data_IF_931970271835
#
_entry.id   IF_931970271835
#
_cell.length_a   1.000
_cell.length_b   1.000
_cell.length_c   1.000
_cell.angle_alpha   90.00
_cell.angle_beta   90.00
_cell.angle_gamma   90.00
#
_symmetry.space_group_name_H-M   'P 1'
#
loop_
_entity.id
_entity.type
_entity.pdbx_description
1 polymer ?
#
# COMPACT_ATOMS: atom_id res chain seq x y z
N UNK A 1 18.06 -26.75 9.21
CA UNK A 1 17.16 -26.70 10.57
C UNK A 1 16.64 -25.72 10.85
N UNK A 2 16.79 -24.21 10.87
CA UNK A 2 16.46 -23.23 11.54
C UNK A 2 15.31 -22.96 10.60
N UNK A 3 15.62 -22.61 9.10
CA UNK A 3 14.63 -21.62 8.35
C UNK A 3 13.25 -22.21 8.30
N UNK A 4 12.93 -23.29 8.51
CA UNK A 4 11.15 -24.44 8.54
C UNK A 4 11.03 -23.68 9.41
N UNK A 5 11.67 -23.32 10.85
CA UNK A 5 10.10 -22.86 11.64
C UNK A 5 10.06 -21.20 11.50
N UNK A 6 10.85 -20.74 10.81
CA UNK A 6 10.86 -19.29 10.38
C UNK A 6 9.54 -19.13 9.12
N UNK A 7 10.00 -19.64 8.22
CA UNK A 7 8.85 -19.91 7.62
C UNK A 7 7.18 -20.03 8.06
N UNK A 8 6.89 -21.49 8.99
CA UNK A 8 5.73 -21.97 9.68
C UNK A 8 5.33 -20.54 10.29
N UNK A 9 5.82 -20.32 11.00
CA UNK A 9 5.99 -18.41 11.34
C UNK A 9 5.29 -17.59 11.00
N UNK A 10 6.27 -17.24 10.06
CA UNK A 10 5.45 -16.01 8.77
C UNK A 10 4.39 -16.48 8.67
N UNK A 11 3.94 -17.59 8.25
CA UNK A 11 2.65 -18.13 7.34
C UNK A 11 1.49 -17.88 8.46
N UNK A 12 1.48 -18.00 9.75
CA UNK A 12 1.06 -17.94 10.81
C UNK A 12 0.62 -16.35 10.65
N UNK A 13 1.42 -15.91 10.83
CA UNK A 13 0.72 -14.33 10.88
C UNK A 13 0.87 -13.27 9.65
N UNK A 14 1.30 -13.99 8.62
CA UNK A 14 0.85 -13.66 7.13
C UNK A 14 -0.90 -13.41 6.60
N UNK A 15 -1.31 -12.79 6.74
CA UNK A 15 -2.71 -13.15 5.52
C UNK A 15 -2.62 -13.51 4.48
N UNK A 16 -2.99 -14.54 4.03
CA UNK A 16 -3.20 -15.77 3.00
C UNK A 16 -3.41 -14.98 1.66
N UNK A 17 -2.91 -14.93 0.50
CA UNK A 17 -3.38 -14.17 -0.44
C UNK A 17 -4.65 -15.44 -1.40
N UNK A 18 -5.66 -14.64 -1.97
CA UNK A 18 -6.55 -14.55 -2.17
C UNK A 18 -6.72 -14.67 -3.38
N UNK A 19 -6.36 -14.02 -4.00
CA UNK A 19 -6.19 -13.57 -5.99
C UNK A 19 -5.38 -13.03 -5.79
N UNK A 20 -4.57 -13.27 -7.06
CA UNK A 20 -3.38 -12.43 -7.71
C UNK A 20 -2.39 -12.20 -7.08
N UNK A 21 -2.04 -12.94 -5.86
CA UNK A 21 -1.38 -12.50 -4.50
C UNK A 21 -1.27 -11.16 -3.99
N UNK A 22 -2.66 -10.90 -4.04
CA UNK A 22 -3.09 -10.34 -3.51
C UNK A 22 -3.87 -10.36 -1.64
N UNK A 23 -3.37 -10.05 -0.57
CA UNK A 23 -4.01 -10.10 0.72
C UNK A 23 -5.20 -10.21 0.75
N UNK A 24 -6.38 -10.59 1.13
CA UNK A 24 -7.84 -10.38 1.64
C UNK A 24 -7.99 -8.76 1.58
N UNK A 25 -7.32 -7.77 2.61
CA UNK A 25 -7.51 -6.99 2.93
C UNK A 25 -6.87 -5.74 1.66
N UNK A 26 -6.31 -5.65 0.90
CA UNK A 26 -5.36 -5.38 -0.22
C UNK A 26 -6.53 -5.62 -1.47
N UNK A 27 -6.99 -6.23 -1.56
CA UNK A 27 -8.27 -6.72 -2.49
C UNK A 27 -9.38 -5.97 -2.20
N UNK A 28 -9.80 -5.68 -0.91
CA UNK A 28 -11.00 -5.01 -0.56
C UNK A 28 -10.52 -4.25 -0.66
N UNK A 29 -9.59 -3.39 -0.16
CA UNK A 29 -9.00 -1.83 -0.92
C UNK A 29 -9.20 -1.36 -1.86
N UNK A 30 -8.74 -2.59 -2.90
CA UNK A 30 -8.68 -1.82 -4.27
C UNK A 30 -9.88 -1.74 -4.90
N UNK A 31 -10.82 -3.15 -4.43
CA UNK A 31 -12.37 -2.96 -5.05
C UNK A 31 -13.13 -1.84 -4.11
N UNK A 32 -12.77 -1.56 -3.20
CA UNK A 32 -13.18 0.07 -2.42
C UNK A 32 -13.12 1.12 -3.15
N UNK A 33 -11.82 1.07 -3.60
CA UNK A 33 -11.30 2.34 -4.78
C UNK A 33 -11.70 2.92 -6.10
N UNK A 34 -12.02 1.27 -6.48
CA UNK A 34 -12.31 1.29 -7.62
C UNK A 34 -13.89 1.41 -7.77
N UNK A 35 -14.94 1.04 -6.94
CA UNK A 35 -16.00 1.09 -6.69
C UNK A 35 -16.41 2.54 -6.56
N UNK A 36 -15.53 3.38 -5.33
CA UNK A 36 -15.86 4.85 -5.12
C UNK A 36 -15.62 5.41 -6.31
N UNK A 37 -14.55 5.42 -7.21
CA UNK A 37 -14.41 5.63 -8.68
C UNK A 37 -15.73 5.83 -9.43
N UNK A 38 -15.64 4.44 -9.78
CA UNK A 38 -16.62 4.13 -11.30
C UNK A 38 -18.01 4.24 -10.93
N UNK A 39 -18.26 4.02 -9.71
CA UNK A 39 -20.16 4.55 -9.14
C UNK A 39 -20.72 5.74 -9.68
N UNK A 40 -19.78 6.52 -8.65
CA UNK A 40 -20.09 8.07 -9.32
C UNK A 40 -19.82 8.69 -11.00
N UNK A 41 -18.56 8.09 -11.19
CA UNK A 41 -18.32 8.45 -12.93
C UNK A 41 -19.22 7.65 -13.83
N UNK A 42 -19.86 6.83 -13.63
CA UNK A 42 -20.58 6.09 -14.71
C UNK A 42 -22.21 6.21 -14.29
N UNK A 43 -22.39 6.76 -13.18
CA UNK A 43 -23.38 7.09 -12.88
C UNK A 43 -23.67 8.83 -13.42
N UNK A 44 -23.14 9.72 -13.32
CA UNK A 44 -22.54 11.11 -13.81
C UNK A 44 -22.64 10.86 -15.38
N UNK A 45 -22.07 10.05 -16.03
CA UNK A 45 -21.93 9.75 -17.31
C UNK A 45 -23.45 9.27 -17.77
N UNK A 46 -24.05 8.16 -17.28
CA UNK A 46 -25.01 7.66 -17.69
C UNK A 46 -26.51 8.28 -17.71
N UNK A 47 -26.95 9.24 -16.54
CA UNK A 47 -27.19 10.50 -16.22
C UNK A 47 -27.29 11.54 -17.38
N UNK A 48 -25.92 11.66 -17.66
CA UNK A 48 -25.89 12.83 -18.98
C UNK A 48 -25.98 12.32 -20.15
N UNK A 49 -26.36 10.95 -20.15
CA UNK A 49 -27.17 10.29 -21.34
C UNK A 49 -28.27 10.03 -21.64
N UNK A 50 -29.18 10.53 -20.49
CA UNK A 50 -30.62 9.64 -20.31
C UNK A 50 -30.69 8.04 -20.05
N UNK A 51 -29.74 7.43 -19.56
CA UNK A 51 -29.49 6.31 -19.42
C UNK A 51 -28.70 5.01 -18.52
N UNK A 52 -29.80 5.50 -17.13
CA UNK A 52 -28.98 5.76 -15.63
C UNK A 52 -28.49 4.72 -15.47
N UNK A 53 -29.75 3.17 -15.96
CA UNK A 53 -29.29 1.91 -15.72
C UNK A 53 -28.33 1.41 -16.68
N UNK A 54 -28.16 1.86 -17.70
CA UNK A 54 -26.66 1.13 -17.75
C UNK A 54 -25.35 1.84 -17.25
N UNK A 55 -25.86 3.16 -16.16
CA UNK A 55 -24.31 2.92 -15.86
C UNK A 55 -23.60 2.32 -14.87
N UNK A 56 -24.60 1.58 -14.07
CA UNK A 56 -24.48 0.19 -12.68
C UNK A 56 -23.63 -0.86 -13.66
N UNK A 57 -23.93 -0.67 -15.35
CA UNK A 57 -23.19 -2.17 -16.14
C UNK A 57 -22.36 -1.52 -16.56
N UNK A 58 -21.97 -0.49 -16.90
CA UNK A 58 -19.97 0.33 -16.98
C UNK A 58 -19.18 0.62 -15.54
N UNK A 59 -20.05 0.75 -14.39
CA UNK A 59 -19.87 0.57 -12.75
C UNK A 59 -19.00 -0.90 -13.19
N UNK A 60 -19.95 -1.68 -12.88
CA UNK A 60 -19.48 -3.24 -12.80
C UNK A 60 -18.21 -3.53 -13.83
N UNK A 61 -18.56 -3.12 -14.94
CA UNK A 61 -17.13 -3.66 -16.41
C UNK A 61 -16.43 -2.86 -15.49
N UNK A 62 -16.14 -1.73 -15.34
CA UNK A 62 -15.33 -1.00 -14.85
C UNK A 62 -14.66 -1.18 -13.79
N UNK A 63 -14.72 -1.66 -12.47
CA UNK A 63 -14.66 -1.71 -11.27
C UNK A 63 -14.21 -3.11 -11.25
N UNK A 64 -14.32 -4.04 -12.20
CA UNK A 64 -13.70 -5.86 -12.67
C UNK A 64 -12.45 -5.27 -13.58
N UNK A 65 -12.48 -4.76 -14.94
CA UNK A 65 -11.09 -4.30 -15.58
C UNK A 65 -10.22 -3.61 -14.54
N UNK A 66 -10.31 -2.75 -13.91
CA UNK A 66 -9.60 -2.05 -12.89
C UNK A 66 -9.10 -2.72 -11.78
N UNK A 67 -9.74 -3.89 -10.88
CA UNK A 67 -9.74 -5.27 -9.84
C UNK A 67 -8.30 -5.92 -10.47
N UNK A 68 -8.88 -6.06 -11.84
CA UNK A 68 -7.50 -7.29 -12.16
C UNK A 68 -6.59 -6.76 -13.22
N UNK A 69 -6.34 -5.39 -13.15
CA UNK A 69 -5.29 -4.65 -13.84
C UNK A 69 -4.46 -4.22 -12.66
N UNK A 70 -4.73 -3.76 -11.47
CA UNK A 70 -3.97 -3.48 -10.66
C UNK A 70 -3.66 -4.55 -10.02
N UNK A 71 -4.59 -5.60 -9.56
CA UNK A 71 -3.87 -6.91 -9.11
C UNK A 71 -2.63 -7.52 -9.84
N UNK A 72 -3.50 -7.62 -11.01
CA UNK A 72 -2.06 -8.28 -12.35
C UNK A 72 -0.45 -7.31 -11.71
N UNK A 73 -0.63 -5.91 -11.95
CA UNK A 73 0.47 -5.06 -11.49
C UNK A 73 0.81 -5.01 -9.75
N UNK A 74 0.22 -5.17 -8.86
CA UNK A 74 0.69 -5.70 -7.78
C UNK A 74 1.29 -6.48 -7.54
N UNK A 75 0.82 -7.90 -8.38
CA UNK A 75 1.77 -9.29 -8.52
C UNK A 75 2.94 -8.52 -8.66
N UNK A 76 3.00 -7.90 -9.82
CA UNK A 76 4.98 -8.24 -9.92
C UNK A 76 5.19 -7.17 -9.53
N UNK A 77 4.38 -6.03 -8.97
CA UNK A 77 5.33 -5.18 -7.85
C UNK A 77 6.04 -5.96 -6.86
N UNK A 78 4.93 -6.57 -6.21
CA UNK A 78 5.27 -7.12 -4.91
C UNK A 78 6.39 -8.16 -4.77
N UNK A 79 6.41 -9.28 -6.68
CA UNK A 79 7.80 -9.87 -6.83
C UNK A 79 9.11 -9.81 -6.54
N UNK A 80 9.18 -10.82 -5.67
CA UNK A 80 11.25 -10.75 -5.22
C UNK A 80 10.58 -9.58 -3.81
N UNK A 81 10.00 -9.24 -3.27
CA UNK A 81 9.60 -8.11 -2.31
C UNK A 81 9.54 -8.68 -1.22
N UNK A 82 9.85 -8.65 0.26
CA UNK A 82 9.70 -9.18 1.70
C UNK A 82 8.14 -8.66 1.86
N UNK A 83 7.60 -9.16 2.77
CA UNK A 83 6.02 -9.25 3.18
C UNK A 83 6.25 -7.60 3.60
N UNK A 84 5.25 -6.72 3.64
CA UNK A 84 5.29 -5.80 4.37
C UNK A 84 6.04 -4.49 3.76
N UNK A 85 6.84 -4.98 2.98
CA UNK A 85 7.92 -3.78 1.73
C UNK A 85 6.99 -2.84 1.46
N UNK A 86 5.97 -3.22 0.79
CA UNK A 86 5.29 -2.16 0.31
C UNK A 86 4.47 -0.93 1.28
N UNK A 87 4.19 -1.57 2.35
CA UNK A 87 3.12 -0.70 3.30
C UNK A 87 4.50 0.41 3.90
N UNK A 88 5.50 -0.34 4.48
CA UNK A 88 6.78 0.34 4.65
C UNK A 88 7.10 1.65 3.87
N UNK A 89 7.40 1.14 2.71
CA UNK A 89 7.87 2.58 1.61
C UNK A 89 6.20 3.47 1.78
N UNK A 90 5.14 2.91 1.84
CA UNK A 90 4.40 3.78 1.60
C UNK A 90 4.18 4.94 2.72
N UNK A 91 4.31 4.40 3.80
CA UNK A 91 4.54 4.90 5.44
C UNK A 91 5.46 6.10 5.14
N UNK A 92 6.68 5.68 5.00
CA UNK A 92 7.61 6.30 5.33
C UNK A 92 7.63 7.66 3.91
N UNK A 93 7.48 6.99 2.06
CA UNK A 93 7.14 8.28 1.83
C UNK A 93 5.73 9.16 2.04
N UNK A 94 4.85 8.57 2.96
CA UNK A 94 3.53 10.02 3.21
C UNK A 94 4.65 10.58 4.23
N UNK A 95 5.30 9.90 5.60
CA UNK A 95 6.39 10.70 6.19
C UNK A 95 6.97 11.55 5.59
N UNK A 96 7.77 11.71 4.41
CA UNK A 96 8.42 12.67 3.79
C UNK A 96 7.72 13.57 3.24
N UNK A 97 6.53 13.45 2.74
CA UNK A 97 5.56 14.78 2.03
C UNK A 97 4.88 15.39 2.86
N UNK A 98 5.28 15.22 4.60
CA UNK A 98 4.65 15.79 5.44
C UNK A 98 3.23 15.08 5.91
N UNK A 99 2.07 14.30 5.15
CA UNK A 99 0.81 13.98 5.10
C UNK A 99 0.84 12.79 6.40
N UNK A 100 1.80 12.37 7.01
CA UNK A 100 1.77 11.55 7.80
C UNK A 100 2.59 11.73 8.92
N UNK A 101 2.83 11.84 10.34
CA UNK A 101 3.81 12.24 10.95
C UNK A 101 3.86 10.32 12.25
N UNK A 102 4.70 9.80 11.48
CA UNK A 102 4.39 8.26 12.20
C UNK A 102 5.79 8.47 13.40
N UNK A 103 5.37 7.62 14.69
CA UNK A 103 6.28 7.62 15.83
C UNK A 103 7.61 7.22 15.78
N UNK A 104 8.14 7.14 14.51
CA UNK A 104 9.42 6.26 14.08
C UNK A 104 10.21 7.26 13.39
N UNK A 105 11.44 7.43 13.56
CA UNK A 105 12.74 7.97 13.62
C UNK A 105 13.00 7.56 12.60
N UNK A 106 12.68 8.82 11.08
CA UNK A 106 13.62 8.14 9.87
C UNK A 106 14.96 9.29 9.96
N UNK A 107 15.61 10.33 10.63
CA UNK A 107 16.39 11.20 10.95
C UNK A 107 17.75 10.29 11.21
N UNK A 108 18.89 10.04 10.49
CA UNK A 108 19.97 9.69 11.38
C UNK A 108 20.65 10.81 11.83
N UNK A 109 21.32 10.52 13.12
CA UNK A 109 22.31 11.42 13.35
C UNK A 109 23.45 10.59 14.43
N UNK A 110 23.98 11.67 14.95
CA UNK A 110 25.04 10.87 16.33
C UNK A 110 24.25 11.15 17.29
N UNK A 111 24.23 9.97 18.33
CA UNK A 111 23.52 9.72 19.30
C UNK A 111 24.29 10.48 20.36
N UNK A 112 23.55 11.27 21.12
CA UNK A 112 24.53 12.24 22.45
C UNK A 112 23.93 11.53 23.26
N UNK A 113 24.41 11.29 24.69
CA UNK A 113 23.79 11.20 26.02
C UNK A 113 23.71 12.91 26.46
N UNK A 114 23.59 13.67 25.86
CA UNK A 114 22.64 14.77 26.39
C UNK A 114 23.74 15.55 27.32
N UNK A 115 25.43 15.13 27.46
CA UNK A 115 26.02 16.03 28.39
C UNK A 115 26.85 17.19 28.07
N UNK A 116 26.66 17.53 26.77
CA UNK A 116 27.46 18.62 26.12
C UNK A 116 26.35 19.78 25.27
N UNK A 117 26.70 20.71 25.42
CA UNK A 117 25.81 21.78 24.76
C UNK A 117 26.58 21.91 22.94
N UNK A 118 27.39 20.83 22.84
CA UNK A 118 28.26 20.80 21.49
C UNK A 118 27.36 19.40 20.72
N UNK A 119 26.68 19.87 19.57
CA UNK A 119 26.48 18.35 18.81
C UNK A 119 26.86 17.48 18.29
N UNK A 120 27.93 16.62 18.73
CA UNK A 120 29.16 15.52 18.06
C UNK A 120 28.08 15.38 16.62
N UNK A 121 29.16 16.02 15.84
CA UNK A 121 29.40 16.42 14.69
C UNK A 121 29.56 14.91 13.80
N UNK A 122 28.91 14.62 12.58
CA UNK A 122 28.97 13.23 11.80
C UNK A 122 30.50 12.91 11.45
N UNK A 123 30.30 11.72 11.57
CA UNK A 123 32.23 11.16 11.38
C UNK A 123 32.65 11.43 9.89
N UNK A 124 31.88 11.49 9.04
CA UNK A 124 31.65 11.69 7.50
C UNK A 124 32.51 13.23 7.35
N UNK A 125 32.33 13.95 8.07
CA UNK A 125 33.15 15.22 8.36
C UNK A 125 34.11 15.21 9.26
N UNK A 126 34.99 14.43 9.13
CA UNK A 126 36.35 14.22 10.25
C UNK A 126 37.29 14.12 9.08
#
# INVERSE_FOLDING_TARGET
>A
MSNDHEILADRLNAEPAIFKGCSSSEMGMIVGLATVIWLPLSLLLAWLLGAITMGFGIAGVGVVATVVTLATLFQRIKRGRPEGYYQQWLRIRLQTMGLYRPPWVLRSGSWDIGRTHYAPLPTRNR
#
